data_IF_089345898018
#
_entry.id   IF_089345898018
#
_cell.length_a   1.000
_cell.length_b   1.000
_cell.length_c   1.000
_cell.angle_alpha   90.00
_cell.angle_beta   90.00
_cell.angle_gamma   90.00
#
_symmetry.space_group_name_H-M   'P 1'
#
loop_
_entity.id
_entity.type
_entity.pdbx_description
1 polymer ?
#
# COMPACT_ATOMS: atom_id res chain seq x y z
N UNK A 1 22.57 -5.44 30.14
CA UNK A 1 22.75 -4.82 29.10
C UNK A 1 22.17 -4.32 28.19
N UNK A 2 21.32 -3.43 28.29
CA UNK A 2 20.39 -3.03 27.27
C UNK A 2 20.67 -3.36 25.99
N UNK A 3 20.30 -3.75 24.71
CA UNK A 3 20.32 -3.96 23.64
C UNK A 3 19.78 -2.30 22.98
N UNK A 4 20.53 -1.41 22.52
CA UNK A 4 20.18 -0.13 21.72
C UNK A 4 19.45 -0.43 20.47
N UNK A 5 20.08 -1.69 19.52
CA UNK A 5 19.38 -1.64 18.45
C UNK A 5 17.66 -2.35 18.35
N UNK A 6 17.58 -3.00 19.39
CA UNK A 6 16.17 -3.20 19.56
C UNK A 6 14.81 -2.43 19.71
N UNK A 7 15.82 -1.43 20.53
CA UNK A 7 14.89 0.07 20.94
C UNK A 7 14.49 0.98 19.81
N UNK A 8 15.63 0.69 18.63
CA UNK A 8 15.60 1.70 18.07
C UNK A 8 14.48 0.85 16.36
N UNK A 9 14.42 -0.87 16.28
CA UNK A 9 13.52 -1.45 15.79
C UNK A 9 12.23 -1.29 15.90
N UNK A 10 12.29 -1.48 17.21
CA UNK A 10 10.69 -1.46 17.60
C UNK A 10 10.01 0.27 17.28
N UNK A 11 10.86 1.24 17.55
CA UNK A 11 10.41 2.64 17.34
C UNK A 11 10.30 2.28 15.77
N UNK A 12 11.09 1.84 14.98
CA UNK A 12 10.70 2.23 13.63
C UNK A 12 9.48 1.48 13.18
N UNK A 13 9.30 -0.04 13.49
CA UNK A 13 8.02 -0.46 13.69
C UNK A 13 6.59 -0.41 14.01
N UNK A 14 6.95 0.75 15.67
CA UNK A 14 6.00 1.49 15.51
C UNK A 14 5.23 2.73 14.66
N UNK A 15 6.33 3.00 13.93
CA UNK A 15 5.88 4.25 12.96
C UNK A 15 5.36 4.09 11.58
N UNK A 16 5.51 2.80 11.54
CA UNK A 16 5.28 1.74 10.18
C UNK A 16 4.13 1.09 10.86
N UNK A 17 3.44 1.13 11.68
CA UNK A 17 2.48 0.67 12.05
C UNK A 17 1.42 1.44 12.24
N UNK A 18 2.01 2.89 12.58
CA UNK A 18 1.12 3.68 12.99
C UNK A 18 0.87 4.14 11.70
N UNK A 19 1.85 4.78 10.68
CA UNK A 19 1.22 5.06 8.98
C UNK A 19 0.31 3.72 8.52
N UNK A 20 0.62 2.60 8.18
CA UNK A 20 -0.59 1.75 8.05
C UNK A 20 -1.74 1.71 8.79
N UNK A 21 -2.15 2.35 10.01
CA UNK A 21 -3.39 2.31 10.37
C UNK A 21 -3.76 3.78 9.91
N UNK A 22 -2.97 4.99 10.00
CA UNK A 22 -3.76 6.12 9.37
C UNK A 22 -3.92 5.96 7.94
N UNK A 23 -3.12 5.31 6.88
CA UNK A 23 -3.81 5.41 6.10
C UNK A 23 -4.76 4.09 5.59
N UNK A 24 -4.68 3.26 6.32
CA UNK A 24 -6.57 2.20 6.29
C UNK A 24 -7.74 2.85 6.52
N UNK A 25 -7.55 3.84 7.70
CA UNK A 25 -8.87 4.78 7.85
C UNK A 25 -8.95 5.67 7.01
N UNK A 26 -7.78 6.15 6.34
CA UNK A 26 -8.25 6.87 5.13
C UNK A 26 -9.07 6.44 3.62
N UNK A 27 -8.29 5.30 3.70
CA UNK A 27 -9.22 5.04 2.50
C UNK A 27 -10.41 4.27 2.97
N UNK A 28 -10.47 3.33 3.92
CA UNK A 28 -11.66 2.84 4.63
C UNK A 28 -13.41 4.34 4.63
N UNK A 29 -12.23 5.53 4.95
CA UNK A 29 -13.59 6.75 5.07
C UNK A 29 -13.70 6.61 3.34
N UNK A 30 -12.42 7.07 2.29
CA UNK A 30 -13.05 7.42 0.95
C UNK A 30 -13.83 6.04 0.65
N UNK A 31 -13.35 4.64 0.47
CA UNK A 31 -14.12 3.57 0.18
C UNK A 31 -15.88 4.13 0.47
N UNK A 32 -15.78 4.28 2.11
CA UNK A 32 -16.86 4.35 2.50
C UNK A 32 -18.23 5.03 2.09
N UNK A 33 -17.61 5.96 1.40
CA UNK A 33 -18.14 6.98 0.73
C UNK A 33 -18.42 6.91 -1.09
N UNK A 34 -17.62 6.03 -1.56
CA UNK A 34 -17.37 5.81 -3.25
C UNK A 34 -16.63 6.76 -3.76
N UNK A 35 -15.90 6.76 -2.53
CA UNK A 35 -14.62 7.60 -3.58
C UNK A 35 -13.39 6.96 -3.77
N UNK A 36 -12.57 6.56 -4.92
CA UNK A 36 -11.72 6.10 -4.91
C UNK A 36 -10.49 7.11 -5.09
N UNK A 37 -9.18 7.04 -4.39
CA UNK A 37 -8.13 8.06 -4.63
C UNK A 37 -7.57 8.12 -5.55
N UNK A 38 -7.53 6.91 -6.35
CA UNK A 38 -7.25 6.31 -8.05
C UNK A 38 -5.22 6.69 -8.34
N UNK A 39 -4.46 7.65 -7.49
CA UNK A 39 -3.20 8.03 -7.35
C UNK A 39 -2.57 7.74 -6.14
N UNK A 40 -2.37 6.86 -5.60
CA UNK A 40 -1.35 6.27 -4.68
C UNK A 40 -0.14 5.81 -4.86
N UNK A 41 0.78 6.72 -4.43
CA UNK A 41 1.91 6.16 -4.31
C UNK A 41 3.04 7.24 -3.57
N UNK A 42 4.19 6.78 -3.45
CA UNK A 42 5.19 7.44 -2.59
C UNK A 42 5.51 9.21 -2.96
N UNK A 43 5.27 9.30 -4.10
CA UNK A 43 4.82 10.95 -4.65
C UNK A 43 4.02 11.55 -4.06
N UNK A 44 2.46 11.18 -3.94
CA UNK A 44 1.33 11.43 -3.40
C UNK A 44 1.25 11.54 -2.01
N UNK A 45 1.89 10.51 -1.26
CA UNK A 45 2.07 10.10 0.06
C UNK A 45 2.79 11.16 0.56
N UNK A 46 2.73 11.88 1.92
CA UNK A 46 4.11 12.58 2.56
C UNK A 46 3.88 12.68 3.84
N UNK A 47 4.87 12.22 4.83
CA UNK A 47 5.11 12.57 6.11
C UNK A 47 5.27 13.97 6.24
N UNK A 48 4.11 14.32 7.44
CA UNK A 48 4.11 15.89 7.13
C UNK A 48 4.70 16.52 8.84
N UNK A 49 5.24 17.37 9.45
CA UNK A 49 6.37 18.04 10.15
C UNK A 49 6.07 17.10 11.61
N UNK A 50 4.54 17.32 11.78
CA UNK A 50 4.14 16.43 13.09
C UNK A 50 4.12 15.04 13.05
N UNK A 51 4.31 14.63 11.67
CA UNK A 51 4.59 13.09 11.89
C UNK A 51 3.16 12.59 11.11
N UNK A 52 2.32 12.69 11.26
CA UNK A 52 1.50 12.66 10.17
C UNK A 52 1.45 11.98 8.74
N UNK A 53 0.40 11.35 8.51
CA UNK A 53 0.98 10.53 6.69
C UNK A 53 -0.17 11.12 6.26
N UNK A 54 0.23 11.96 5.77
CA UNK A 54 -0.88 12.91 4.70
C UNK A 54 -0.95 12.23 2.74
N UNK A 55 -2.49 12.53 2.37
CA UNK A 55 -2.63 11.96 0.89
C UNK A 55 -2.81 12.97 0.48
N UNK A 56 -2.18 12.85 -0.67
CA UNK A 56 -2.56 13.82 -1.94
C UNK A 56 -3.88 14.34 -2.15
N UNK A 57 -4.00 15.12 -3.43
CA UNK A 57 -5.19 15.31 -3.92
C UNK A 57 -5.97 13.81 -4.32
N UNK A 58 -7.01 13.75 -4.34
CA UNK A 58 -8.00 12.65 -4.78
C UNK A 58 -8.35 12.90 -6.43
N UNK A 59 -8.37 12.03 -7.39
CA UNK A 59 -8.56 11.75 -8.80
C UNK A 59 -9.90 11.92 -8.80
N UNK A 60 -10.71 12.76 -8.89
CA UNK A 60 -11.92 13.11 -9.59
C UNK A 60 -12.47 12.68 -10.30
N UNK A 61 -11.50 12.70 -11.31
CA UNK A 61 -12.59 12.09 -12.87
C UNK A 61 -12.28 10.40 -13.16
N UNK A 62 -12.05 9.76 -11.77
CA UNK A 62 -12.07 8.16 -11.60
C UNK A 62 -13.94 8.37 -11.29
N UNK A 63 -13.92 9.26 -10.46
CA UNK A 63 -15.15 9.89 -9.44
C UNK A 63 -16.26 9.90 -10.19
N UNK A 64 -16.02 10.98 -11.16
CA UNK A 64 -17.52 11.35 -12.04
C UNK A 64 -17.67 10.37 -12.95
N UNK A 65 -17.18 9.38 -13.05
CA UNK A 65 -17.93 8.28 -14.12
C UNK A 65 -19.29 7.27 -13.38
N UNK A 66 -19.08 7.42 -11.93
CA UNK A 66 -20.16 7.00 -10.82
C UNK A 66 -21.57 7.59 -10.88
N UNK A 67 -21.22 8.73 -11.19
CA UNK A 67 -22.74 9.31 -11.02
C UNK A 67 -23.82 9.63 -11.65
N UNK A 68 -24.07 8.56 -12.94
CA UNK A 68 -24.60 9.09 -14.18
C UNK A 68 -25.19 7.38 -14.36
N UNK A 69 -24.19 6.10 -14.02
CA UNK A 69 -24.52 4.74 -14.08
C UNK A 69 -24.95 4.16 -13.51
N UNK A 70 -26.38 4.09 -12.64
CA UNK A 70 -26.65 3.22 -11.77
C UNK A 70 -26.18 1.29 -11.91
N UNK A 71 -26.39 0.97 -12.48
CA UNK A 71 -26.37 -0.60 -13.13
C UNK A 71 -25.04 -1.25 -12.98
N UNK A 72 -23.63 -0.39 -13.60
CA UNK A 72 -22.62 -0.62 -14.19
C UNK A 72 -21.46 0.05 -13.05
N UNK A 73 -20.80 -1.59 -12.49
CA UNK A 73 -19.37 -0.63 -11.76
C UNK A 73 -19.67 -1.14 -10.16
N UNK A 74 -20.43 -1.74 -9.26
CA UNK A 74 -20.31 -2.49 -8.21
C UNK A 74 -18.50 -3.15 -8.35
N UNK A 75 -18.79 -4.00 -8.96
CA UNK A 75 -17.73 -5.18 -8.95
C UNK A 75 -16.39 -4.27 -9.84
N UNK A 76 -16.44 -3.30 -10.69
CA UNK A 76 -15.51 -2.59 -10.87
C UNK A 76 -14.89 -1.10 -9.96
N UNK A 77 -15.78 -0.52 -9.16
CA UNK A 77 -15.87 0.03 -7.71
C UNK A 77 -14.52 -0.68 -7.28
N UNK A 78 -15.36 -2.06 -6.65
CA UNK A 78 -14.58 -3.26 -5.86
C UNK A 78 -12.93 -3.49 -6.34
N UNK A 79 -12.92 -3.15 -7.56
CA UNK A 79 -11.69 -3.59 -8.01
C UNK A 79 -10.19 -2.12 -8.09
N UNK A 80 -10.94 -1.06 -8.07
CA UNK A 80 -10.63 0.71 -7.74
C UNK A 80 -10.02 0.44 -6.69
N UNK A 81 -11.36 -0.22 -5.33
CA UNK A 81 -10.74 -0.11 -3.98
C UNK A 81 -9.80 -0.43 -3.97
N UNK A 82 -9.67 -2.45 -4.66
CA UNK A 82 -8.73 -3.15 -4.48
C UNK A 82 -7.52 -2.67 -4.53
N UNK A 83 -7.52 -1.72 -5.92
CA UNK A 83 -6.07 -0.89 -6.54
C UNK A 83 -5.53 0.07 -5.50
N UNK A 84 -6.40 0.48 -5.12
CA UNK A 84 -6.16 1.50 -3.79
C UNK A 84 -5.10 0.99 -2.86
N UNK A 85 -5.77 0.00 -2.29
CA UNK A 85 -5.18 -1.03 -1.11
C UNK A 85 -3.77 -1.51 -1.51
N UNK A 86 -4.12 -2.17 -2.93
CA UNK A 86 -2.89 -2.48 -3.39
C UNK A 86 -1.54 -1.59 -3.60
N UNK A 87 -1.80 -0.25 -3.92
CA UNK A 87 -1.09 0.75 -4.16
C UNK A 87 -0.49 1.32 -2.97
N UNK A 88 -1.46 1.10 -1.86
CA UNK A 88 -0.74 1.53 -0.33
C UNK A 88 -0.34 0.52 0.00
N UNK A 89 -0.16 -1.01 -0.35
CA UNK A 89 0.87 -1.70 0.19
C UNK A 89 1.86 -1.58 -0.21
N UNK A 90 2.03 -1.03 -1.72
CA UNK A 90 3.95 -0.41 -2.34
C UNK A 90 4.11 0.45 -1.48
N UNK A 91 3.34 1.40 -1.32
CA UNK A 91 4.06 2.46 -0.11
C UNK A 91 4.58 2.19 1.18
N UNK A 92 3.71 1.49 2.02
CA UNK A 92 4.07 0.53 3.21
C UNK A 92 5.10 -0.37 2.86
N UNK A 93 5.31 -0.97 2.11
CA UNK A 93 6.70 -1.80 1.83
C UNK A 93 8.07 -0.68 1.34
N UNK A 94 7.65 0.17 0.31
CA UNK A 94 8.89 1.30 0.01
C UNK A 94 9.16 1.60 1.36
N UNK A 95 8.60 1.91 2.39
CA UNK A 95 8.66 2.59 3.84
C UNK A 95 9.48 1.71 4.57
N UNK A 96 9.01 0.66 4.34
CA UNK A 96 9.89 -0.81 5.47
C UNK A 96 11.10 -0.74 4.87
N UNK A 97 11.37 -0.95 3.37
CA UNK A 97 12.49 -1.53 2.75
C UNK A 97 13.62 -0.16 1.95
N UNK A 98 12.99 0.98 2.51
CA UNK A 98 13.81 2.23 2.50
C UNK A 98 14.18 1.77 0.57
N UNK A 99 13.10 1.15 -0.40
CA UNK A 99 13.39 0.97 -1.57
C UNK A 99 11.82 0.84 -2.15
N UNK A 100 11.38 1.15 -3.50
CA UNK A 100 10.18 1.28 -4.27
C UNK A 100 10.18 -0.38 -4.63
N UNK A 101 9.07 -0.53 -4.02
CA UNK A 101 8.73 -1.91 -4.53
C UNK A 101 8.60 -1.86 -6.20
N UNK A 102 9.00 -3.18 -6.90
CA UNK A 102 8.97 -3.24 -8.48
C UNK A 102 7.75 -4.38 -8.64
N UNK A 103 6.83 -4.59 -9.37
CA UNK A 103 5.92 -5.07 -10.08
C UNK A 103 7.10 -6.05 -10.87
N UNK A 104 7.99 -6.30 -10.65
CA UNK A 104 8.52 -7.51 -12.01
C UNK A 104 7.96 -8.82 -12.28
N UNK A 105 6.84 -8.21 -13.13
CA UNK A 105 6.37 -9.50 -14.42
C UNK A 105 6.64 -9.27 -15.96
N UNK A 106 7.58 -8.06 -16.03
CA UNK A 106 7.85 -7.52 -17.16
C UNK A 106 9.26 -7.82 -17.54
N UNK A 107 10.50 -8.13 -16.90
CA UNK A 107 11.44 -7.78 -17.63
C UNK A 107 12.42 -9.19 -17.00
N UNK A 108 11.62 -10.34 -16.60
CA UNK A 108 12.12 -11.54 -16.84
C UNK A 108 11.12 -12.59 -17.45
N UNK A 109 11.07 -12.72 -18.46
CA UNK A 109 10.46 -13.22 -19.55
C UNK A 109 11.82 -14.48 -20.45
N UNK A 110 13.21 -13.91 -19.91
CA UNK A 110 14.30 -15.02 -20.78
C UNK A 110 14.57 -15.75 -19.34
N UNK A 111 14.30 -16.85 -18.75
CA UNK A 111 14.70 -18.29 -18.38
C UNK A 111 14.06 -18.62 -17.47
N UNK A 112 13.72 -20.08 -17.99
CA UNK A 112 13.24 -20.95 -17.11
C UNK A 112 11.68 -20.88 -16.33
N UNK A 113 10.96 -21.72 -16.70
CA UNK A 113 9.48 -22.13 -16.39
C UNK A 113 9.80 -22.43 -15.36
N UNK A 114 9.64 -21.82 -13.66
CA UNK A 114 8.86 -22.48 -12.22
C UNK A 114 7.80 -21.43 -11.74
N UNK A 115 6.28 -21.98 -12.27
CA UNK A 115 5.27 -21.47 -11.41
C UNK A 115 5.54 -21.31 -10.13
N UNK A 116 5.93 -19.98 -9.46
CA UNK A 116 6.00 -19.20 -8.10
C UNK A 116 6.76 -18.09 -8.67
N UNK A 117 5.53 -17.22 -8.65
CA UNK A 117 5.80 -15.64 -8.28
C UNK A 117 7.01 -15.45 -7.48
N UNK A 118 7.80 -14.83 -7.58
CA UNK A 118 9.29 -14.59 -6.68
C UNK A 118 8.41 -13.79 -5.56
N UNK A 119 8.86 -14.49 -4.47
CA UNK A 119 8.49 -14.13 -2.57
C UNK A 119 8.55 -12.19 -2.95
N UNK A 120 7.96 -11.95 -2.29
CA UNK A 120 8.14 -10.12 -1.99
C UNK A 120 9.56 -10.83 -0.81
N UNK A 121 10.66 -9.72 -1.08
CA UNK A 121 11.50 -9.95 0.23
C UNK A 121 11.57 -8.59 0.66
N UNK A 122 11.51 -9.12 2.11
CA UNK A 122 11.54 -8.01 3.16
C UNK A 122 12.90 -8.54 3.77
N UNK A 123 14.03 -7.44 3.22
CA UNK A 123 15.56 -7.13 3.88
C UNK A 123 15.83 -6.61 5.24
N UNK A 124 14.81 -5.97 5.60
CA UNK A 124 14.90 -4.96 7.02
C UNK A 124 13.49 -5.15 7.92
N UNK A 125 12.24 -5.31 6.88
CA UNK A 125 11.06 -5.52 8.08
C UNK A 125 11.33 -7.02 8.53
N UNK A 126 11.50 -7.42 9.68
CA UNK A 126 11.22 -8.25 10.86
C UNK A 126 10.05 -9.55 10.18
N UNK A 127 10.22 -10.21 10.86
CA UNK A 127 8.87 -11.06 10.58
C UNK A 127 7.78 -10.68 11.41
N UNK A 128 6.42 -10.15 10.91
CA UNK A 128 5.63 -10.72 11.73
C UNK A 128 4.44 -10.20 11.46
N UNK A 129 3.09 -9.64 11.99
CA UNK A 129 2.17 -9.12 11.52
C UNK A 129 2.06 -8.10 10.68
N UNK A 130 3.11 -7.41 10.57
CA UNK A 130 2.81 -5.80 10.00
C UNK A 130 3.87 -6.11 8.81
N UNK A 131 4.57 -7.84 8.47
CA UNK A 131 4.90 -7.61 7.05
C UNK A 131 4.06 -8.25 6.27
N UNK A 132 2.95 -9.58 7.25
CA UNK A 132 2.03 -10.15 6.66
C UNK A 132 1.06 -9.44 6.00
N UNK A 133 0.60 -8.66 6.42
CA UNK A 133 -0.42 -7.17 6.09
C UNK A 133 0.82 -6.47 5.11
N UNK A 134 1.47 -6.13 5.10
CA UNK A 134 1.74 -5.70 3.65
C UNK A 134 1.37 -6.66 2.38
N UNK A 135 2.01 -8.08 2.99
CA UNK A 135 2.28 -9.07 1.72
C UNK A 135 0.80 -9.13 1.51
N UNK A 136 -0.25 -9.47 2.33
CA UNK A 136 -1.78 -9.39 2.28
C UNK A 136 -1.81 -7.97 1.21
N UNK A 137 -2.10 -6.83 1.50
CA UNK A 137 -2.49 -5.85 0.29
C UNK A 137 -1.14 -5.44 -0.95
N UNK A 138 -0.37 -6.21 -0.98
CA UNK A 138 0.50 -6.61 -1.59
C UNK A 138 0.27 -7.57 -2.82
N UNK A 139 -0.78 -9.05 -2.57
CA UNK A 139 -1.33 -9.60 -3.30
C UNK A 139 -2.45 -9.21 -3.96
N UNK A 140 -2.71 -8.94 -5.16
CA UNK A 140 -3.38 -8.83 -5.96
C UNK A 140 -5.22 -9.78 -5.51
N UNK A 141 -5.71 -9.17 -5.13
CA UNK A 141 -7.38 -10.25 -4.76
C UNK A 141 -8.06 -10.37 -6.01
#
# INVERSE_FOLDING_TARGET
MYNFDTELEMKQASKLLDYASQGALTLAFLHKHELIHGQISSQNLSIVEDGALRFGFVDFRVNLQFQDVKEINEQYLKNLESEDMHNFGKVLYSLSELKEFSDNNDEIQQQNKSTLSDPICFSRLSNGPLKEMIIQLLNKV
#
